data_IF_099569473798
#
_entry.id   IF_099569473798
#
_cell.length_a   1.000
_cell.length_b   1.000
_cell.length_c   1.000
_cell.angle_alpha   90.00
_cell.angle_beta   90.00
_cell.angle_gamma   90.00
#
_symmetry.space_group_name_H-M   'P 1'
#
loop_
_entity.id
_entity.type
_entity.pdbx_description
1 polymer ?
#
# COMPACT_ATOMS: atom_id res chain seq x y z
N UNK A 1 -10.97 15.51 -25.71
CA UNK A 1 -10.66 15.83 -24.19
C UNK A 1 -9.41 16.42 -24.31
N UNK A 2 -8.97 17.43 -23.34
CA UNK A 2 -7.41 17.76 -23.37
C UNK A 2 -6.43 16.77 -22.38
N UNK A 3 -5.95 16.03 -23.32
CA UNK A 3 -4.94 15.05 -22.76
C UNK A 3 -4.60 15.56 -21.50
N UNK A 4 -4.36 14.83 -20.32
CA UNK A 4 -3.76 15.16 -18.83
C UNK A 4 -2.61 14.55 -18.64
N UNK A 5 -1.86 15.71 -18.01
CA UNK A 5 -0.47 15.37 -17.90
C UNK A 5 -0.37 14.31 -16.72
N UNK A 6 0.53 13.38 -16.48
CA UNK A 6 0.75 12.31 -15.13
C UNK A 6 0.21 12.97 -14.06
N UNK A 7 0.76 14.54 -13.58
CA UNK A 7 0.52 14.62 -12.31
C UNK A 7 -0.73 15.10 -12.23
N UNK A 8 -1.19 16.09 -13.19
CA UNK A 8 -2.90 16.12 -13.67
C UNK A 8 -3.81 14.80 -13.11
N UNK A 9 -3.32 13.73 -13.80
CA UNK A 9 -4.17 12.80 -13.66
C UNK A 9 -4.31 11.92 -12.22
N UNK A 10 -2.75 12.22 -11.52
CA UNK A 10 -3.10 11.94 -10.22
C UNK A 10 -3.67 12.46 -9.10
N UNK A 11 -3.45 14.35 -9.21
CA UNK A 11 -4.31 14.78 -8.65
C UNK A 11 -5.32 14.61 -9.12
N UNK A 12 -6.17 14.03 -10.36
CA UNK A 12 -7.34 14.19 -10.39
C UNK A 12 -8.04 12.56 -9.64
N UNK A 13 -7.15 11.72 -9.70
CA UNK A 13 -7.30 10.39 -8.99
C UNK A 13 -7.49 10.41 -7.15
N UNK A 14 -6.82 11.40 -6.86
CA UNK A 14 -6.64 12.06 -5.18
C UNK A 14 -7.83 12.55 -4.56
N UNK A 15 -8.45 13.22 -5.40
CA UNK A 15 -9.20 14.74 -5.22
C UNK A 15 -10.59 14.17 -5.46
N UNK A 16 -10.51 13.17 -6.24
CA UNK A 16 -12.04 12.75 -6.86
C UNK A 16 -13.03 12.08 -5.84
N UNK A 17 -13.98 12.98 -5.74
CA UNK A 17 -15.40 12.33 -4.52
C UNK A 17 -16.65 12.09 -4.70
N UNK A 18 -16.91 10.87 -5.18
CA UNK A 18 -17.78 10.68 -5.29
C UNK A 18 -19.18 10.28 -4.89
N UNK A 19 -18.65 9.96 -3.49
CA UNK A 19 -19.52 10.06 -2.24
C UNK A 19 -19.29 10.31 -0.70
N UNK A 20 -19.75 10.65 0.19
CA UNK A 20 -18.73 10.12 1.73
C UNK A 20 -18.17 8.83 1.98
N UNK A 21 -17.68 8.64 2.82
CA UNK A 21 -16.49 7.35 3.00
C UNK A 21 -15.51 7.84 4.25
N UNK A 22 -14.92 6.48 4.43
CA UNK A 22 -14.27 6.93 5.58
C UNK A 22 -12.99 7.88 4.95
N UNK A 23 -12.22 8.85 5.77
CA UNK A 23 -11.46 9.57 5.89
C UNK A 23 -9.87 8.82 6.16
N UNK A 24 -10.00 8.27 6.76
CA UNK A 24 -8.71 7.16 6.55
C UNK A 24 -8.25 6.20 5.77
N UNK A 25 -9.35 5.41 5.52
CA UNK A 25 -9.28 4.44 4.09
C UNK A 25 -8.55 5.47 3.00
N UNK A 26 -9.49 6.27 2.86
CA UNK A 26 -9.07 7.55 1.75
C UNK A 26 -7.57 7.81 1.85
N UNK A 27 -7.18 8.68 2.96
CA UNK A 27 -5.81 9.15 3.26
C UNK A 27 -4.74 7.62 2.90
N UNK A 28 -4.89 6.38 3.36
CA UNK A 28 -4.09 5.41 3.05
C UNK A 28 -4.33 5.17 1.67
N UNK A 29 -5.24 4.88 0.77
CA UNK A 29 -5.46 4.51 -0.55
C UNK A 29 -4.48 5.57 -1.87
N UNK A 30 -4.76 7.21 -1.27
CA UNK A 30 -4.26 8.35 -1.89
C UNK A 30 -3.05 7.99 -1.86
N UNK A 31 -2.30 7.22 -0.57
CA UNK A 31 -0.88 7.64 -0.67
C UNK A 31 -0.06 6.11 -1.49
N UNK A 32 -0.88 5.22 -1.40
CA UNK A 32 -0.41 3.71 -1.98
C UNK A 32 -0.37 4.36 -3.50
N UNK A 33 -1.54 4.89 -4.05
CA UNK A 33 -1.91 4.95 -5.38
C UNK A 33 -0.90 6.47 -5.79
N UNK A 34 -0.38 6.67 -5.21
CA UNK A 34 0.73 7.55 -5.36
C UNK A 34 1.94 7.07 -5.91
N UNK A 35 2.48 6.40 -4.79
CA UNK A 35 3.81 5.29 -4.44
C UNK A 35 3.76 4.81 -5.73
N UNK A 36 2.71 4.24 -5.94
CA UNK A 36 2.87 2.88 -7.43
C UNK A 36 2.45 3.82 -8.57
N UNK A 37 2.06 4.96 -8.69
CA UNK A 37 2.23 6.09 -10.15
C UNK A 37 3.70 6.58 -10.15
N UNK A 38 4.24 6.44 -8.99
CA UNK A 38 5.77 7.05 -9.03
C UNK A 38 6.51 5.91 -9.15
N UNK A 39 6.61 4.71 -8.72
CA UNK A 39 7.23 3.51 -8.98
C UNK A 39 6.87 3.14 -10.71
N UNK A 40 5.88 3.35 -10.87
CA UNK A 40 5.68 2.68 -12.46
C UNK A 40 6.38 3.64 -13.39
N UNK A 41 6.63 5.03 -13.08
CA UNK A 41 7.54 6.28 -13.84
C UNK A 41 9.09 5.77 -13.43
N UNK A 42 9.34 5.56 -12.47
CA UNK A 42 11.12 5.50 -11.75
C UNK A 42 11.50 3.86 -12.09
N UNK A 43 10.66 3.29 -12.92
CA UNK A 43 11.03 2.23 -12.81
C UNK A 43 10.76 1.54 -14.44
N UNK A 44 10.12 2.78 -15.53
CA UNK A 44 10.04 2.34 -16.96
C UNK A 44 9.25 1.52 -16.94
N UNK A 45 7.74 0.95 -15.96
CA UNK A 45 7.27 -0.53 -16.12
C UNK A 45 6.26 -0.21 -17.52
N UNK A 46 6.48 -1.18 -18.16
CA UNK A 46 5.92 -1.58 -19.34
C UNK A 46 4.65 -2.21 -18.65
N UNK A 47 3.22 -1.65 -20.04
CA UNK A 47 1.95 -1.89 -19.77
C UNK A 47 2.11 -3.48 -19.61
N UNK A 48 3.00 -4.68 -20.29
CA UNK A 48 2.78 -6.13 -20.31
C UNK A 48 3.09 -6.62 -18.48
N UNK A 49 4.22 -5.53 -17.96
CA UNK A 49 4.51 -5.74 -16.83
C UNK A 49 3.58 -5.72 -15.68
N UNK A 50 3.06 -4.03 -16.18
CA UNK A 50 1.74 -4.03 -15.08
C UNK A 50 1.02 -5.08 -14.78
N UNK A 51 0.24 -5.62 -15.79
CA UNK A 51 -0.87 -6.93 -16.45
C UNK A 51 -0.30 -7.74 -15.65
N UNK A 52 0.78 -8.06 -16.12
CA UNK A 52 1.54 -9.30 -15.08
C UNK A 52 1.45 -9.25 -13.49
N UNK A 53 2.09 -7.87 -13.30
CA UNK A 53 1.89 -8.04 -11.62
C UNK A 53 0.71 -8.26 -10.96
N UNK A 54 0.08 -6.86 -11.96
CA UNK A 54 -1.98 -7.60 -11.56
C UNK A 54 -2.43 -8.68 -11.38
N UNK A 55 -1.93 -9.72 -12.59
CA UNK A 55 -2.60 -10.63 -12.53
C UNK A 55 -1.94 -11.17 -11.60
N UNK A 56 -0.95 -11.29 -10.86
CA UNK A 56 0.13 -12.25 -9.67
C UNK A 56 -0.84 -11.81 -8.44
N UNK A 57 -0.99 -10.66 -8.13
CA UNK A 57 -2.06 -9.88 -7.07
C UNK A 57 -3.26 -10.86 -7.05
N UNK A 58 -3.90 -10.70 -8.02
CA UNK A 58 -5.22 -11.45 -8.40
C UNK A 58 -5.54 -12.63 -7.83
N UNK A 59 -4.12 -13.85 -7.93
CA UNK A 59 -3.85 -15.26 -8.09
C UNK A 59 -4.06 -15.22 -6.75
N UNK A 60 -3.15 -14.56 -5.97
CA UNK A 60 -2.78 -14.30 -4.41
C UNK A 60 -4.26 -14.18 -4.03
N UNK A 61 -4.58 -13.23 -3.91
CA UNK A 61 -6.38 -13.61 -3.69
C UNK A 61 -7.26 -14.56 -3.90
N UNK A 62 -6.98 -14.97 -4.88
CA UNK A 62 -8.38 -15.96 -5.60
C UNK A 62 -7.81 -17.66 -4.33
N UNK A 63 -6.11 -17.40 -4.14
CA UNK A 63 -5.57 -18.26 -3.79
C UNK A 63 -5.65 -18.76 -2.26
N UNK A 64 -6.21 -17.76 -1.69
CA UNK A 64 -6.68 -17.40 -0.49
C UNK A 64 -5.15 -17.22 0.58
N UNK A 65 -3.92 -16.60 0.12
CA UNK A 65 -2.47 -16.81 0.54
C UNK A 65 -2.21 -15.47 1.13
N UNK A 66 -3.15 -14.48 0.87
CA UNK A 66 -2.76 -12.80 1.24
C UNK A 66 -2.08 -12.84 2.28
N UNK A 67 -2.75 -13.83 3.71
CA UNK A 67 -2.26 -13.42 4.73
C UNK A 67 -0.69 -13.99 4.76
N UNK A 68 -0.17 -15.27 4.03
CA UNK A 68 0.81 -15.67 4.04
C UNK A 68 2.29 -15.13 3.40
N UNK A 69 1.47 -14.39 2.47
CA UNK A 69 2.30 -13.53 1.67
C UNK A 69 3.04 -12.50 2.35
N UNK A 70 1.54 -11.85 2.81
CA UNK A 70 2.39 -10.32 3.76
C UNK A 70 3.15 -10.63 4.71
N UNK A 71 2.79 -11.91 5.72
CA UNK A 71 3.61 -12.55 6.38
C UNK A 71 5.39 -12.70 5.53
N UNK A 72 5.13 -13.23 4.40
CA UNK A 72 6.55 -13.81 3.83
C UNK A 72 7.65 -12.68 3.54
N UNK A 73 7.04 -11.79 2.97
CA UNK A 73 7.02 -10.29 2.92
C UNK A 73 7.60 -9.51 3.73
N UNK A 74 7.09 -9.71 4.87
CA UNK A 74 7.57 -9.01 6.36
C UNK A 74 6.76 -7.85 6.90
N UNK A 75 5.71 -7.86 6.39
CA UNK A 75 4.26 -6.95 7.04
C UNK A 75 4.37 -6.92 8.49
N UNK A 76 4.15 -8.35 8.50
CA UNK A 76 3.67 -8.27 10.14
C UNK A 76 4.98 -8.21 11.19
N UNK A 77 6.20 -8.55 10.67
CA UNK A 77 7.45 -8.10 11.14
C UNK A 77 7.65 -7.07 11.76
N UNK A 78 7.40 -5.76 10.37
CA UNK A 78 7.29 -4.56 10.76
C UNK A 78 5.98 -3.90 11.39
N UNK A 79 4.94 -4.82 11.34
CA UNK A 79 4.23 -4.11 12.26
C UNK A 79 4.61 -4.61 14.10
N UNK A 80 4.69 -5.58 14.01
CA UNK A 80 5.26 -5.90 15.22
C UNK A 80 6.61 -4.66 15.61
N UNK A 81 7.45 -4.38 15.03
CA UNK A 81 8.39 -3.82 15.43
C UNK A 81 7.87 -2.09 15.51
N UNK A 82 7.20 -1.56 15.13
CA UNK A 82 6.08 -0.42 15.19
C UNK A 82 5.65 -0.29 16.80
N UNK A 83 5.28 -1.68 16.99
CA UNK A 83 3.97 -1.70 17.72
C UNK A 83 5.24 -1.99 19.73
N UNK A 84 6.37 -2.53 19.09
CA UNK A 84 7.51 -2.30 20.16
C UNK A 84 8.21 -0.91 20.71
N UNK A 85 8.46 0.00 19.43
CA UNK A 85 8.70 1.09 19.46
C UNK A 85 7.69 2.09 19.93
N UNK A 86 6.77 1.87 20.14
CA UNK A 86 5.54 3.03 20.32
C UNK A 86 5.45 2.75 22.13
N UNK A 87 5.57 0.82 22.78
CA UNK A 87 5.36 0.54 23.84
C UNK A 87 6.94 1.27 24.59
N UNK A 88 7.97 1.08 23.91
CA UNK A 88 8.98 1.44 24.65
C UNK A 88 9.19 2.87 24.79
N UNK A 89 8.52 4.04 23.63
CA UNK A 89 8.58 5.22 23.86
C UNK A 89 7.27 5.76 25.06
N UNK A 90 6.36 4.62 25.20
CA UNK A 90 4.89 4.41 26.43
C UNK A 90 5.97 4.29 27.83
N UNK A 91 7.21 4.26 27.92
CA UNK A 91 7.75 3.70 29.38
C UNK A 91 7.40 2.15 29.44
N UNK A 92 6.76 0.87 28.72
CA UNK A 92 6.28 -0.21 29.12
C UNK A 92 7.90 -0.99 28.65
N UNK A 93 8.65 -1.16 28.95
CA UNK A 93 9.92 -2.22 29.23
C UNK A 93 9.41 -3.14 30.08
N UNK A 94 10.13 -4.66 29.26
CA UNK A 94 10.23 -5.91 30.14
C UNK A 94 9.10 -6.75 29.94
N UNK A 95 7.93 -6.98 29.13
CA UNK A 95 7.60 -8.11 28.39
C UNK A 95 8.18 -9.00 28.25
N UNK A 96 7.23 -10.14 27.45
CA UNK A 96 7.68 -11.27 26.73
C UNK A 96 8.00 -10.96 25.28
N UNK A 97 9.12 -10.48 24.41
CA UNK A 97 8.98 -10.10 22.93
C UNK A 97 7.81 -10.46 22.05
N UNK A 98 7.31 -9.59 21.38
CA UNK A 98 6.80 -9.92 19.93
C UNK A 98 7.70 -11.27 18.78
N UNK A 99 6.94 -11.88 18.67
CA UNK A 99 7.41 -12.60 17.78
C UNK A 99 7.95 -12.01 16.53
#
# INVERSE_FOLDING_TARGET
>A
MAELTQAQLLELVNTKKIAPGNPRVRQLTERIVTDLFKAIDELDVTPDEFWAATAWLTRLGAAGQTGLITAGLGFDRLLDIRADEADQKAGREGGTPRA
#
